data_IF_030265832854
#
_entry.id   IF_030265832854
#
_cell.length_a   1.000
_cell.length_b   1.000
_cell.length_c   1.000
_cell.angle_alpha   90.00
_cell.angle_beta   90.00
_cell.angle_gamma   90.00
#
_symmetry.space_group_name_H-M   'P 1'
#
loop_
_entity.id
_entity.type
_entity.pdbx_description
1 polymer ?
#
# COMPACT_ATOMS: atom_id res chain seq x y z
N UNK A 1 -8.72 -13.01 -8.88
CA UNK A 1 -8.69 -14.43 -7.89
C UNK A 1 -8.74 -13.68 -6.21
N UNK A 2 -9.77 -13.98 -5.53
CA UNK A 2 -9.31 -13.30 -4.10
C UNK A 2 -7.88 -13.99 -3.65
N UNK A 3 -7.67 -12.73 -2.77
CA UNK A 3 -6.34 -12.99 -1.89
C UNK A 3 -7.04 -13.59 -0.80
N UNK A 4 -6.36 -14.27 -0.24
CA UNK A 4 -6.66 -15.28 0.68
C UNK A 4 -5.39 -14.38 2.21
N UNK A 5 -6.14 -13.74 3.02
CA UNK A 5 -5.15 -13.34 4.47
C UNK A 5 -5.11 -14.34 5.63
N UNK A 6 -4.65 -14.13 6.81
CA UNK A 6 -4.15 -14.97 7.76
C UNK A 6 -5.22 -15.95 8.43
N UNK A 7 -6.09 -15.26 8.72
CA UNK A 7 -7.46 -15.93 9.23
C UNK A 7 -7.94 -16.94 8.44
N UNK A 8 -7.74 -16.61 7.13
CA UNK A 8 -9.10 -17.68 5.58
C UNK A 8 -9.90 -16.65 5.61
N UNK A 9 -9.72 -15.10 5.73
CA UNK A 9 -10.76 -14.27 5.05
C UNK A 9 -9.75 -13.66 3.92
N UNK A 10 -10.87 -12.92 3.12
CA UNK A 10 -10.54 -12.33 1.68
C UNK A 10 -9.76 -11.43 2.27
N UNK A 11 -8.81 -10.53 1.82
CA UNK A 11 -8.00 -9.54 1.73
C UNK A 11 -8.48 -8.53 0.60
N UNK A 12 -8.83 -7.16 1.39
CA UNK A 12 -9.36 -5.76 0.08
C UNK A 12 -8.30 -5.94 -0.85
N UNK A 13 -8.62 -5.23 -2.03
CA UNK A 13 -7.61 -5.29 -2.72
C UNK A 13 -6.78 -4.10 -2.70
N UNK A 14 -7.13 -3.38 -2.12
CA UNK A 14 -6.62 -2.15 -0.96
C UNK A 14 -6.80 -1.67 0.31
N UNK A 15 -5.79 -2.00 1.07
CA UNK A 15 -6.14 -1.51 2.58
C UNK A 15 -5.34 -0.44 3.29
N UNK A 16 -5.93 0.60 4.05
CA UNK A 16 -5.23 2.22 4.23
C UNK A 16 -5.59 1.67 5.48
N UNK A 17 -5.14 2.65 6.09
CA UNK A 17 -5.10 3.08 7.40
C UNK A 17 -4.42 4.54 8.06
N UNK A 18 -5.36 5.08 8.21
CA UNK A 18 -4.67 6.82 8.67
C UNK A 18 -4.10 7.11 9.31
N UNK A 19 -4.12 5.97 10.66
CA UNK A 19 -3.19 6.40 11.89
C UNK A 19 -2.73 5.32 12.64
N UNK A 20 -3.38 4.03 12.76
CA UNK A 20 -2.91 2.69 12.60
C UNK A 20 -2.36 2.14 11.76
N UNK A 21 -0.71 2.09 11.83
CA UNK A 21 -0.09 0.65 11.30
C UNK A 21 -1.27 -0.70 11.70
N UNK A 22 -1.80 -1.18 10.12
CA UNK A 22 -2.22 -2.85 10.55
C UNK A 22 -0.84 -3.46 11.95
N UNK A 23 -1.76 -4.59 12.30
CA UNK A 23 -0.87 -5.09 13.07
C UNK A 23 1.10 -5.52 12.58
N UNK A 24 1.29 -5.43 11.47
CA UNK A 24 2.61 -5.21 10.89
C UNK A 24 3.02 -4.23 10.73
N UNK A 25 2.70 -2.92 10.78
CA UNK A 25 3.15 -1.93 10.77
C UNK A 25 3.37 -1.21 9.32
N UNK A 26 2.29 -1.74 8.46
CA UNK A 26 1.95 -0.97 7.52
C UNK A 26 0.73 0.16 7.10
N UNK A 27 0.95 1.07 6.47
CA UNK A 27 0.49 2.03 6.01
C UNK A 27 -0.80 2.06 4.66
N UNK A 28 -0.03 1.50 3.99
CA UNK A 28 -1.14 0.81 2.36
C UNK A 28 -0.73 -0.28 2.09
N UNK A 29 -1.42 -1.10 1.90
CA UNK A 29 -1.20 -2.36 1.05
C UNK A 29 -2.23 -2.63 0.42
N UNK A 30 -1.91 -2.95 -1.17
CA UNK A 30 -2.82 -3.34 -2.42
C UNK A 30 -2.10 -4.34 -3.35
N UNK A 31 -2.86 -4.86 -3.94
CA UNK A 31 -2.40 -5.89 -5.03
C UNK A 31 -2.69 -5.53 -6.53
N UNK A 32 -1.56 -5.41 -6.84
CA UNK A 32 -1.68 -4.94 -8.46
C UNK A 32 -0.70 -5.99 -9.36
N UNK A 33 -1.21 -5.28 -10.66
CA UNK A 33 -0.35 -6.34 -11.51
C UNK A 33 1.22 -6.17 -11.52
N UNK A 34 2.47 -6.48 -11.35
CA UNK A 34 3.63 -6.47 -11.93
C UNK A 34 3.53 -6.31 -13.52
N UNK A 35 3.75 -5.57 -14.11
CA UNK A 35 4.09 -5.52 -15.45
C UNK A 35 5.42 -6.34 -15.71
N UNK A 36 5.31 -6.89 -16.44
CA UNK A 36 6.54 -8.13 -17.02
C UNK A 36 7.00 -7.43 -17.79
N UNK A 37 7.87 -5.87 -17.63
CA UNK A 37 9.22 -5.90 -18.59
C UNK A 37 10.37 -6.17 -17.50
N UNK A 38 10.26 -7.26 -17.12
CA UNK A 38 11.60 -7.33 -16.18
C UNK A 38 12.41 -8.93 -17.00
N UNK A 39 11.04 -9.56 -17.30
CA UNK A 39 11.04 -10.94 -17.71
C UNK A 39 10.18 -11.34 -18.35
N UNK A 40 10.04 -12.29 -19.95
CA UNK A 40 8.98 -12.60 -20.69
C UNK A 40 7.96 -13.67 -20.62
N UNK A 41 7.48 -13.09 -19.05
CA UNK A 41 6.69 -14.03 -18.14
C UNK A 41 5.94 -13.49 -18.48
N UNK A 42 4.28 -14.26 -18.34
CA UNK A 42 2.71 -13.18 -17.88
C UNK A 42 2.82 -12.35 -16.80
N UNK A 43 1.86 -11.48 -16.72
CA UNK A 43 2.07 -10.66 -15.72
C UNK A 43 1.08 -11.45 -14.17
N UNK A 44 2.55 -11.13 -13.28
CA UNK A 44 1.69 -11.80 -11.88
C UNK A 44 1.65 -10.63 -11.27
N UNK A 45 0.72 -11.32 -10.57
CA UNK A 45 -0.20 -10.36 -9.70
C UNK A 45 0.49 -10.19 -8.00
N UNK A 46 1.20 -9.01 -7.87
CA UNK A 46 1.96 -9.15 -6.23
C UNK A 46 1.08 -8.11 -5.67
N UNK A 47 1.02 -8.75 -3.90
CA UNK A 47 0.60 -7.71 -3.33
C UNK A 47 2.08 -6.94 -2.73
N UNK A 48 2.32 -5.65 -2.63
CA UNK A 48 2.70 -4.76 -2.34
C UNK A 48 2.12 -3.98 -1.03
N UNK A 49 3.16 -3.37 0.11
CA UNK A 49 2.77 -2.93 1.07
C UNK A 49 3.65 -1.75 1.12
N UNK A 50 2.89 -0.18 1.62
CA UNK A 50 4.15 1.17 2.19
C UNK A 50 4.15 1.48 3.46
N UNK A 51 5.26 1.37 3.87
CA UNK A 51 5.21 1.64 5.26
C UNK A 51 6.40 3.00 5.73
N UNK A 52 5.62 4.00 6.88
CA UNK A 52 7.12 4.92 7.27
C UNK A 52 7.31 4.24 8.18
N UNK A 53 8.70 4.17 8.73
CA UNK A 53 9.16 3.26 9.91
C UNK A 53 10.37 3.90 9.76
N UNK A 54 10.84 4.44 11.07
CA UNK A 54 12.03 4.84 11.58
C UNK A 54 12.83 6.23 10.77
N UNK A 55 11.88 6.91 10.24
CA UNK A 55 12.39 7.70 9.88
C UNK A 55 12.46 7.32 7.93
N UNK A 56 12.28 5.89 7.51
CA UNK A 56 12.27 5.65 6.04
C UNK A 56 10.75 4.94 5.79
N UNK A 57 10.75 5.90 4.30
CA UNK A 57 9.40 5.23 3.70
C UNK A 57 9.94 3.73 3.22
N UNK A 58 9.27 2.83 3.49
CA UNK A 58 9.66 1.20 2.69
C UNK A 58 8.67 0.93 1.86
N UNK A 59 8.89 0.33 0.73
CA UNK A 59 8.55 -1.03 -0.13
C UNK A 59 8.68 -2.23 0.54
N UNK A 60 7.25 -2.94 0.64
CA UNK A 60 7.18 -4.10 0.75
C UNK A 60 6.43 -4.86 -0.20
N UNK A 61 7.57 -6.21 -0.92
CA UNK A 61 7.12 -6.92 -1.88
C UNK A 61 7.06 -8.38 -1.56
N UNK A 62 5.80 -8.74 -1.33
CA UNK A 62 5.73 -10.07 -0.96
C UNK A 62 5.93 -10.97 -2.52
N UNK A 63 6.80 -12.06 -2.36
CA UNK A 63 7.01 -13.17 -2.97
C UNK A 63 6.09 -14.06 -3.95
N UNK A 64 4.73 -14.10 -3.09
CA UNK A 64 3.55 -14.95 -3.62
C UNK A 64 2.46 -14.10 -3.24
N UNK A 65 0.99 -14.18 -3.91
CA UNK A 65 -0.09 -13.74 -3.88
C UNK A 65 -0.87 -14.24 -2.49
N UNK A 66 -0.65 -15.79 -2.75
CA UNK A 66 -1.95 -16.69 -1.99
C UNK A 66 -0.90 -16.75 -0.37
N UNK A 67 0.23 -16.67 -0.08
CA UNK A 67 0.68 -17.58 1.63
C UNK A 67 0.49 -16.76 2.69
N UNK A 68 0.36 -17.81 3.71
CA UNK A 68 0.22 -17.51 5.43
C UNK A 68 1.31 -16.36 5.27
N UNK A 69 1.20 -15.88 6.58
CA UNK A 69 1.81 -14.61 7.06
C UNK A 69 3.19 -14.51 7.50
N UNK A 70 3.76 -15.61 7.58
CA UNK A 70 5.68 -16.16 7.69
C UNK A 70 6.39 -15.72 6.44
N UNK A 71 6.07 -15.37 5.63
CA UNK A 71 7.32 -14.94 4.18
C UNK A 71 7.87 -13.50 4.84
N UNK A 72 8.42 -12.87 5.07
CA UNK A 72 9.24 -11.66 5.15
C UNK A 72 8.87 -11.04 3.83
N UNK A 73 8.11 -9.89 3.57
CA UNK A 73 8.47 -9.23 2.70
C UNK A 73 10.10 -8.66 2.16
N UNK A 74 10.38 -8.98 0.71
CA UNK A 74 11.66 -8.00 0.03
C UNK A 74 11.74 -7.18 0.51
N UNK A 75 12.06 -5.89 1.44
CA UNK A 75 12.13 -4.38 1.90
C UNK A 75 12.79 -3.71 1.30
N UNK A 76 12.37 -2.29 0.52
CA UNK A 76 13.47 -1.82 -0.21
C UNK A 76 13.13 -0.18 0.46
N UNK A 77 14.42 0.48 1.10
CA UNK A 77 13.87 1.30 1.15
C UNK A 77 14.21 2.73 -0.12
N UNK A 78 12.70 3.92 -0.38
CA UNK A 78 12.46 4.38 -1.36
C UNK A 78 13.06 5.82 -1.11
N UNK A 79 12.86 6.21 0.15
CA UNK A 79 12.91 7.24 0.81
C UNK A 79 13.30 7.66 1.68
N UNK A 80 14.54 8.47 2.45
CA UNK A 80 14.55 8.82 4.08
C UNK A 80 14.19 9.82 4.80
N UNK A 81 14.93 10.00 5.80
CA UNK A 81 14.51 11.48 6.40
C UNK A 81 12.94 11.81 6.16
N UNK A 82 12.22 11.16 6.47
CA UNK A 82 10.85 11.44 6.52
C UNK A 82 10.06 11.57 7.83
N UNK A 83 9.85 12.14 7.96
CA UNK A 83 8.72 13.01 9.29
C UNK A 83 7.36 12.18 9.56
N UNK A 84 6.82 12.15 8.23
CA UNK A 84 5.19 11.91 8.05
C UNK A 84 4.79 10.97 6.95
N UNK A 85 3.77 10.42 7.25
CA UNK A 85 2.38 9.92 6.31
C UNK A 85 1.44 9.87 6.15
N UNK A 86 1.14 10.59 5.07
CA UNK A 86 -0.96 11.03 5.44
C UNK A 86 -1.39 10.40 4.04
N UNK A 87 -2.43 9.53 4.13
CA UNK A 87 -3.44 8.63 2.69
C UNK A 87 -4.55 9.28 2.79
N UNK A 88 -5.24 9.95 1.84
CA UNK A 88 -6.26 10.34 1.95
C UNK A 88 -6.86 9.49 0.23
N UNK A 89 -8.61 8.71 0.95
CA UNK A 89 -9.32 7.80 -0.62
C UNK A 89 -10.20 8.27 -0.71
N UNK A 90 -10.54 8.67 -1.81
CA UNK A 90 -11.52 9.32 -2.65
C UNK A 90 -12.65 7.95 -2.45
N UNK A 91 -13.75 8.25 -2.25
CA UNK A 91 -14.56 7.25 -2.55
C UNK A 91 -15.42 7.63 -3.53
N UNK A 92 -16.49 6.47 -3.95
CA UNK A 92 -17.68 6.80 -4.65
C UNK A 92 -18.53 7.85 -4.83
N UNK A 93 -18.08 8.63 -3.81
CA UNK A 93 -19.61 9.75 -3.66
C UNK A 93 -18.99 10.81 -3.75
N UNK A 94 -17.56 10.80 -4.23
CA UNK A 94 -16.37 11.84 -4.38
C UNK A 94 -15.88 12.48 -2.53
N UNK A 95 -16.66 11.87 -2.00
CA UNK A 95 -15.92 12.43 -0.37
C UNK A 95 -13.99 11.63 -0.07
N UNK A 96 -13.62 12.29 0.80
CA UNK A 96 -12.24 11.80 1.43
C UNK A 96 -12.57 11.43 2.43
N UNK A 97 -12.17 10.23 2.69
CA UNK A 97 -12.04 8.89 3.52
C UNK A 97 -10.32 8.89 4.08
N UNK A 98 -9.89 8.23 5.65
CA UNK A 98 -9.22 8.76 6.26
C UNK A 98 -8.37 6.99 5.80
N UNK A 99 -9.19 6.53 6.12
CA UNK A 99 -9.05 4.89 5.69
C UNK A 99 -10.26 4.29 4.33
N UNK A 100 -9.25 2.82 4.41
CA UNK A 100 -10.02 2.23 3.46
C UNK A 100 -9.97 0.78 3.37
N UNK A 101 -11.40 0.24 3.40
CA UNK A 101 -11.11 -1.67 3.71
C UNK A 101 -11.96 -2.27 2.80
N UNK A 102 -12.33 -1.57 1.86
CA UNK A 102 -13.68 -2.25 1.28
C UNK A 102 -13.38 -3.37 0.24
N UNK A 103 -14.65 -3.82 -0.14
CA UNK A 103 -14.08 -4.97 -1.49
C UNK A 103 -13.74 -4.53 -2.23
N UNK A 104 -13.44 -2.51 -2.82
CA UNK A 104 -13.37 -1.99 -4.08
C UNK A 104 -12.26 -1.10 -3.89
N UNK A 105 -12.07 -0.89 -5.11
CA UNK A 105 -11.16 0.67 -4.99
C UNK A 105 -11.43 1.47 -5.04
N UNK A 106 -10.60 2.58 -3.93
CA UNK A 106 -11.07 4.28 -3.71
C UNK A 106 -10.77 4.82 -5.45
N UNK A 107 -11.38 5.64 -6.29
CA UNK A 107 -11.16 6.07 -6.81
C UNK A 107 -10.30 6.97 -7.22
N UNK A 108 -9.60 7.82 -6.48
CA UNK A 108 -8.17 7.74 -5.88
C UNK A 108 -7.75 8.06 -4.36
N UNK A 109 -6.03 8.38 -4.90
CA UNK A 109 -5.70 8.12 -3.41
C UNK A 109 -4.57 9.36 -3.78
N UNK A 110 -4.82 10.12 -2.52
CA UNK A 110 -3.82 11.23 -2.33
C UNK A 110 -2.47 10.71 -1.16
N UNK A 111 -1.78 10.65 -1.30
CA UNK A 111 -0.56 10.28 -0.96
C UNK A 111 0.54 12.09 -0.61
N UNK A 112 0.79 11.87 0.98
CA UNK A 112 1.33 13.38 1.15
C UNK A 112 2.31 12.82 2.57
N UNK A 113 3.82 13.00 2.05
CA UNK A 113 4.53 12.73 2.67
C UNK A 113 5.44 13.84 2.94
N UNK A 114 6.06 14.27 4.31
CA UNK A 114 6.62 15.45 4.62
C UNK A 114 7.43 15.03 5.50
N UNK A 115 8.71 15.85 4.72
CA UNK A 115 10.25 15.37 4.89
C UNK A 115 10.46 16.20 6.37
N UNK A 116 11.62 15.38 7.03
CA UNK A 116 12.49 16.33 8.02
C UNK A 116 13.08 17.74 8.01
N UNK A 117 12.17 18.11 6.22
CA UNK A 117 12.80 19.19 6.85
C UNK A 117 11.62 20.38 6.72
N UNK A 118 10.36 19.95 6.75
CA UNK A 118 9.09 20.23 6.99
C UNK A 118 8.58 20.23 5.61
N UNK A 119 9.32 20.02 4.81
CA UNK A 119 8.73 20.01 3.64
C UNK A 119 7.54 19.00 2.98
N UNK A 120 6.39 19.56 2.55
CA UNK A 120 5.48 17.91 2.24
C UNK A 120 5.27 18.18 0.68
N UNK A 121 5.71 16.92 0.30
CA UNK A 121 5.41 16.58 -1.23
C UNK A 121 3.85 15.70 -1.16
N UNK A 122 2.78 16.37 -2.24
CA UNK A 122 1.55 15.59 -2.84
C UNK A 122 1.29 15.16 -3.58
N UNK A 123 0.88 13.91 -3.49
CA UNK A 123 0.68 13.32 -5.28
C UNK A 123 -0.60 12.86 -5.27
N UNK A 124 -1.80 12.66 -6.55
CA UNK A 124 -3.36 12.57 -6.18
C UNK A 124 -2.88 11.54 -7.55
N UNK A 125 -3.02 10.08 -7.24
CA UNK A 125 -3.20 9.04 -8.07
C UNK A 125 -4.53 8.98 -8.55
N UNK A 126 -5.18 8.95 -9.17
CA UNK A 126 -6.72 8.38 -9.63
C UNK A 126 -6.51 6.96 -10.20
N UNK A 127 -6.94 5.37 -9.68
CA UNK A 127 -7.03 4.61 -9.34
C UNK A 127 -8.52 4.07 -11.28
N UNK A 128 -8.09 3.13 -11.53
CA UNK A 128 -8.88 2.82 -12.78
C UNK A 128 -9.08 1.31 -12.77
#
# INVERSE_FOLDING_TARGET
RPVVGELGGILPPLLGASEYMDERGINLSLTRFSSALESGKSAVMKRVGYRLREGQMELLIWPALDQPTRSDPETYTLLTEVAGLSLRYLDEALEWRMDWGADSIPRAVEVAITLDTGQTIRRLVALR
#
